data_IF_897204679465
#
_entry.id   IF_897204679465
#
_cell.length_a   1.000
_cell.length_b   1.000
_cell.length_c   1.000
_cell.angle_alpha   90.00
_cell.angle_beta   90.00
_cell.angle_gamma   90.00
#
_symmetry.space_group_name_H-M   'P 1'
#
loop_
_entity.id
_entity.type
_entity.pdbx_description
1 polymer ?
#
# COMPACT_ATOMS: atom_id res chain seq x y z
N UNK A 1 -44.87 52.08 -46.72
CA UNK A 1 -44.13 50.94 -45.95
C UNK A 1 -43.22 51.48 -45.38
N UNK A 2 -43.20 51.18 -43.86
CA UNK A 2 -42.42 51.24 -42.47
C UNK A 2 -41.16 51.67 -42.60
N UNK A 3 -40.25 52.59 -42.00
CA UNK A 3 -39.66 52.79 -40.55
C UNK A 3 -38.84 51.28 -40.27
N UNK A 4 -37.36 51.54 -39.97
CA UNK A 4 -36.31 52.17 -39.42
C UNK A 4 -35.24 51.65 -38.93
N UNK A 5 -34.25 52.17 -38.86
CA UNK A 5 -33.68 52.92 -37.88
C UNK A 5 -32.48 51.52 -37.21
N UNK A 6 -30.93 52.09 -37.59
CA UNK A 6 -29.79 51.82 -36.25
C UNK A 6 -29.95 50.76 -35.45
N UNK A 7 -28.91 49.76 -34.89
CA UNK A 7 -27.99 49.66 -34.01
C UNK A 7 -26.65 48.78 -34.31
N UNK A 8 -25.67 49.27 -34.06
CA UNK A 8 -24.34 48.70 -33.50
C UNK A 8 -24.98 47.93 -31.90
N UNK A 9 -24.43 47.06 -31.57
CA UNK A 9 -24.36 46.19 -30.43
C UNK A 9 -22.95 45.37 -30.46
N UNK A 10 -22.57 46.04 -29.80
CA UNK A 10 -21.30 45.18 -29.35
C UNK A 10 -21.37 44.25 -28.21
N UNK A 11 -21.50 42.88 -28.41
CA UNK A 11 -21.11 41.82 -27.36
C UNK A 11 -19.97 41.64 -27.04
N UNK A 12 -19.19 42.42 -26.45
CA UNK A 12 -17.90 42.03 -25.50
C UNK A 12 -18.37 41.02 -24.25
N UNK A 13 -17.94 39.82 -24.45
CA UNK A 13 -17.43 39.42 -23.09
C UNK A 13 -18.26 38.66 -22.46
N UNK A 14 -18.42 37.23 -22.02
CA UNK A 14 -18.66 36.19 -21.26
C UNK A 14 -18.30 35.43 -21.29
N UNK A 15 -16.47 35.46 -20.78
CA UNK A 15 -15.72 34.56 -20.22
C UNK A 15 -15.53 34.69 -19.63
N UNK A 16 -16.08 34.58 -18.35
CA UNK A 16 -15.86 34.03 -16.95
C UNK A 16 -16.56 33.19 -16.47
N UNK A 17 -15.43 31.75 -16.49
CA UNK A 17 -15.72 30.47 -16.37
C UNK A 17 -14.77 29.77 -16.08
N UNK A 18 -13.26 30.28 -16.03
CA UNK A 18 -11.79 29.39 -15.02
C UNK A 18 -11.74 30.03 -14.18
N UNK A 19 -12.12 29.50 -13.03
CA UNK A 19 -11.59 29.79 -11.77
C UNK A 19 -11.68 28.50 -11.07
N UNK A 20 -10.95 27.50 -11.89
CA UNK A 20 -10.24 26.42 -11.31
C UNK A 20 -9.16 26.40 -10.51
N UNK A 21 -8.53 27.97 -9.90
CA UNK A 21 -7.82 27.57 -8.48
C UNK A 21 -8.32 27.15 -7.55
N UNK A 22 -7.99 25.80 -7.57
CA UNK A 22 -8.73 24.78 -6.26
C UNK A 22 -7.41 24.54 -5.20
N UNK A 23 -7.60 25.59 -4.43
CA UNK A 23 -7.35 26.07 -3.13
C UNK A 23 -6.71 24.46 -1.97
N UNK A 24 -5.30 24.55 -1.79
CA UNK A 24 -4.96 23.72 -0.87
C UNK A 24 -5.64 23.78 0.28
N UNK A 25 -6.00 22.82 1.28
CA UNK A 25 -6.81 22.85 2.79
C UNK A 25 -5.59 22.87 3.59
N UNK A 26 -5.86 23.55 4.41
CA UNK A 26 -4.46 23.90 4.99
C UNK A 26 -4.47 22.20 6.11
N UNK A 27 -5.09 21.79 6.25
CA UNK A 27 -4.62 20.47 7.12
C UNK A 27 -3.93 19.51 6.01
N UNK A 28 -4.07 19.92 4.51
CA UNK A 28 -3.35 18.49 3.73
C UNK A 28 -2.36 19.52 3.96
N UNK A 29 -1.61 20.92 3.56
CA UNK A 29 -0.33 21.36 3.97
C UNK A 29 0.49 20.57 5.22
N UNK A 30 -0.41 20.70 6.47
CA UNK A 30 -0.23 20.32 7.90
C UNK A 30 0.43 18.67 7.55
N UNK A 31 -0.21 17.91 7.33
CA UNK A 31 0.07 16.76 7.04
C UNK A 31 1.24 16.43 6.00
N UNK A 32 1.72 17.70 5.00
CA UNK A 32 2.86 17.18 4.15
C UNK A 32 3.70 17.74 5.15
N UNK A 33 3.62 18.59 6.00
CA UNK A 33 4.77 19.59 6.78
C UNK A 33 5.44 18.68 7.66
N UNK A 34 4.40 17.94 8.39
CA UNK A 34 4.86 16.66 9.55
C UNK A 34 5.73 15.48 8.74
N UNK A 35 4.94 14.68 7.94
CA UNK A 35 5.12 13.93 7.09
C UNK A 35 6.86 14.27 6.67
N UNK A 36 6.93 15.31 5.98
CA UNK A 36 8.21 15.74 5.42
C UNK A 36 9.32 15.45 6.62
N UNK A 37 9.31 15.90 7.64
CA UNK A 37 10.11 16.06 8.79
C UNK A 37 10.76 14.77 8.96
N UNK A 38 9.81 13.74 8.66
CA UNK A 38 10.28 12.63 8.72
C UNK A 38 11.16 11.96 7.32
N UNK A 39 10.81 12.07 6.62
CA UNK A 39 11.56 12.21 5.14
C UNK A 39 12.31 12.09 5.20
N UNK A 40 13.52 11.18 4.25
CA UNK A 40 13.20 9.78 3.93
C UNK A 40 12.83 8.75 5.13
N UNK A 41 11.27 8.07 4.61
CA UNK A 41 11.00 7.17 5.75
C UNK A 41 11.05 5.79 4.99
N UNK A 42 11.51 4.73 5.85
CA UNK A 42 11.50 3.58 5.45
C UNK A 42 10.28 3.01 5.56
N UNK A 43 9.45 2.43 5.01
CA UNK A 43 8.37 1.75 5.20
C UNK A 43 8.13 0.33 5.54
N UNK A 44 8.86 -0.30 4.29
CA UNK A 44 9.07 -1.94 4.43
C UNK A 44 10.63 -1.82 4.09
N UNK A 45 11.31 -3.38 3.88
CA UNK A 45 12.48 -3.65 3.24
C UNK A 45 12.84 -3.11 2.01
N UNK A 46 11.81 -2.40 1.45
CA UNK A 46 12.28 -2.34 -0.21
C UNK A 46 11.83 -0.87 -0.18
N UNK A 47 10.37 -0.22 0.42
CA UNK A 47 9.64 1.24 -0.34
C UNK A 47 10.23 2.10 0.86
N UNK A 48 11.02 3.22 0.37
CA UNK A 48 11.33 4.39 1.03
C UNK A 48 9.92 5.63 0.72
N UNK A 49 9.00 5.72 1.79
CA UNK A 49 8.50 7.25 1.43
C UNK A 49 9.83 8.21 0.85
N UNK A 50 10.07 8.65 -0.31
CA UNK A 50 10.64 10.14 -0.32
C UNK A 50 10.77 11.28 0.51
N UNK A 51 9.41 12.01 -0.26
CA UNK A 51 8.73 13.17 0.18
C UNK A 51 7.42 13.10 -0.01
N UNK A 52 6.31 14.20 0.69
CA UNK A 52 5.35 14.13 -0.05
C UNK A 52 4.98 15.49 -0.22
N UNK A 53 3.84 15.77 -1.55
CA UNK A 53 3.90 17.62 -1.76
C UNK A 53 1.77 17.17 -2.04
N UNK A 54 1.57 18.47 -1.24
CA UNK A 54 0.22 18.72 -1.52
C UNK A 54 -0.19 19.79 -2.98
N UNK A 55 -1.03 19.07 -3.59
CA UNK A 55 -1.35 20.15 -5.13
C UNK A 55 -2.58 20.25 -5.37
N UNK A 56 -3.01 21.60 -5.93
CA UNK A 56 -4.13 22.03 -5.78
C UNK A 56 -5.47 20.94 -6.03
N UNK A 57 -6.42 21.31 -5.34
CA UNK A 57 -7.71 19.91 -5.69
C UNK A 57 -7.74 19.22 -4.16
N UNK A 58 -7.03 19.90 -3.23
CA UNK A 58 -6.93 18.53 -1.79
C UNK A 58 -6.01 17.42 -2.31
N UNK A 59 -4.78 17.30 -3.36
CA UNK A 59 -3.92 16.00 -3.83
C UNK A 59 -2.92 15.70 -2.97
N UNK A 60 -3.24 14.94 -2.00
CA UNK A 60 -1.87 14.49 -1.09
C UNK A 60 -1.09 13.77 -2.28
N UNK A 61 0.19 14.02 -2.82
CA UNK A 61 0.98 13.71 -3.08
C UNK A 61 2.18 12.86 -2.74
N UNK A 62 2.55 11.33 -2.63
CA UNK A 62 3.40 10.32 -1.98
C UNK A 62 4.04 10.19 -3.25
N UNK A 63 5.88 10.29 -2.95
CA UNK A 63 6.35 10.23 -3.59
C UNK A 63 7.32 8.94 -2.85
N UNK A 64 7.16 7.66 -3.25
CA UNK A 64 8.22 5.96 -3.18
C UNK A 64 8.77 5.41 -4.25
N UNK A 65 10.08 5.88 -3.60
CA UNK A 65 11.22 4.56 -4.06
C UNK A 65 11.12 3.39 -3.80
N UNK A 66 11.56 2.65 -4.78
CA UNK A 66 11.07 1.10 -4.15
C UNK A 66 12.63 0.24 -5.10
N UNK A 67 12.88 -0.68 -4.20
CA UNK A 67 14.39 -1.44 -4.62
C UNK A 67 14.02 -2.66 -4.64
N UNK A 68 13.33 -2.99 -5.69
CA UNK A 68 13.30 -4.24 -6.07
C UNK A 68 14.08 -5.30 -6.85
N UNK A 69 13.97 -6.59 -6.16
CA UNK A 69 15.38 -6.87 -6.31
C UNK A 69 15.35 -8.03 -7.73
N UNK A 70 14.17 -8.23 -8.23
CA UNK A 70 13.52 -8.61 -9.83
C UNK A 70 13.18 -7.00 -10.54
N UNK A 71 13.53 -7.18 -11.60
CA UNK A 71 12.65 -6.63 -13.16
C UNK A 71 10.97 -6.35 -12.55
N UNK A 72 10.66 -5.42 -12.06
CA UNK A 72 9.00 -5.35 -12.63
C UNK A 72 8.55 -5.37 -13.67
N UNK A 73 8.47 -6.70 -14.24
CA UNK A 73 7.83 -7.21 -15.57
C UNK A 73 6.60 -6.51 -15.77
N UNK A 74 5.55 -6.53 -15.11
CA UNK A 74 4.27 -6.08 -15.33
C UNK A 74 4.03 -4.93 -14.30
N UNK A 75 3.74 -4.14 -14.58
CA UNK A 75 3.02 -2.73 -14.19
C UNK A 75 1.70 -2.63 -14.20
N UNK A 76 0.69 -3.38 -14.86
CA UNK A 76 -0.69 -3.11 -14.83
C UNK A 76 -0.84 -4.14 -13.28
N UNK A 77 -0.56 -5.24 -13.34
CA UNK A 77 -0.68 -6.14 -11.85
C UNK A 77 -0.19 -5.77 -10.52
N UNK A 78 0.92 -4.89 -10.51
CA UNK A 78 1.04 -3.92 -8.92
C UNK A 78 0.45 -2.60 -9.48
N UNK A 79 0.15 -2.28 -9.98
CA UNK A 79 -0.99 -1.12 -10.12
C UNK A 79 -2.03 -1.79 -9.67
N UNK A 80 -2.65 -2.44 -10.00
CA UNK A 80 -4.05 -2.82 -9.53
C UNK A 80 -4.35 -3.34 -7.94
N UNK A 81 -3.00 -4.42 -7.55
CA UNK A 81 -2.91 -4.72 -6.36
C UNK A 81 -2.65 -3.41 -5.26
N UNK A 82 -1.75 -2.25 -5.85
CA UNK A 82 -1.21 -1.17 -5.18
C UNK A 82 -2.53 -0.68 -4.82
N UNK A 83 -3.58 -0.63 -6.08
CA UNK A 83 -4.57 0.24 -5.95
C UNK A 83 -5.80 -0.01 -4.83
N UNK A 84 -6.12 -1.43 -5.02
CA UNK A 84 -6.86 -2.38 -4.11
C UNK A 84 -6.79 -1.99 -2.77
N UNK A 85 -4.91 -2.22 -2.38
CA UNK A 85 -4.62 -1.92 -1.45
C UNK A 85 -4.65 -0.91 -0.35
N UNK A 86 -4.44 0.41 -1.11
CA UNK A 86 -4.73 1.94 -0.82
C UNK A 86 -5.68 2.27 -0.83
N UNK A 87 -6.05 2.16 -1.27
CA UNK A 87 -8.30 1.87 -1.28
C UNK A 87 -8.77 1.16 -0.18
N UNK A 88 -8.22 0.26 0.15
CA UNK A 88 -9.08 -0.37 1.45
C UNK A 88 -8.21 0.36 2.23
N UNK A 89 -7.07 0.78 2.37
CA UNK A 89 -6.50 1.54 3.68
C UNK A 89 -6.90 3.06 3.91
N UNK A 90 -7.62 3.35 2.28
CA UNK A 90 -8.01 4.86 2.70
C UNK A 90 -9.30 4.76 3.41
N UNK A 91 -9.72 3.83 3.04
CA UNK A 91 -11.47 3.26 3.98
C UNK A 91 -11.38 3.36 5.43
N UNK A 92 -10.71 2.50 5.79
CA UNK A 92 -9.89 1.56 6.94
C UNK A 92 -9.40 2.06 7.81
N UNK A 93 -8.75 3.12 7.61
CA UNK A 93 -7.25 3.42 8.01
C UNK A 93 -7.89 4.86 9.11
N UNK A 94 -8.25 4.89 10.35
CA UNK A 94 -8.29 5.80 11.63
C UNK A 94 -7.48 6.92 10.89
N UNK A 95 -6.13 6.66 10.92
CA UNK A 95 -5.65 8.12 10.83
C UNK A 95 -5.20 8.65 8.86
N UNK A 96 -5.76 8.41 8.46
CA UNK A 96 -6.26 8.72 6.89
C UNK A 96 -7.62 9.37 6.84
N UNK A 97 -8.76 9.67 8.25
CA UNK A 97 -10.27 10.55 8.25
C UNK A 97 -9.70 11.65 7.85
N UNK A 98 -8.93 12.40 8.59
CA UNK A 98 -8.83 13.91 8.20
C UNK A 98 -8.41 14.30 6.84
N UNK A 99 -7.81 13.19 6.00
CA UNK A 99 -7.92 13.11 4.23
C UNK A 99 -9.03 13.25 3.89
N UNK A 100 -9.92 12.01 4.74
CA UNK A 100 -10.97 12.05 4.10
C UNK A 100 -12.20 13.10 4.20
N UNK A 101 -12.30 13.77 5.50
CA UNK A 101 -12.99 14.83 5.95
C UNK A 101 -12.92 16.30 5.10
N UNK A 102 -11.40 16.42 4.00
CA UNK A 102 -11.79 17.30 3.28
C UNK A 102 -11.31 16.99 1.59
N UNK A 103 -12.16 15.55 1.52
CA UNK A 103 -12.12 15.16 0.24
C UNK A 103 -11.11 14.99 -0.71
N UNK A 104 -10.08 14.73 -0.32
CA UNK A 104 -8.43 14.74 -0.56
C UNK A 104 -8.62 13.64 -1.67
N UNK A 105 -7.61 13.79 -2.32
CA UNK A 105 -7.38 12.15 -3.49
C UNK A 105 -6.09 12.06 -2.75
N UNK A 106 -5.51 11.08 -3.03
CA UNK A 106 -4.32 10.60 -2.78
C UNK A 106 -3.53 9.82 -3.90
N UNK A 107 -2.50 10.38 -4.30
CA UNK A 107 -1.69 9.65 -5.24
C UNK A 107 -0.35 9.23 -4.73
N UNK A 108 -0.18 7.91 -5.16
CA UNK A 108 0.82 7.22 -4.86
C UNK A 108 1.65 7.36 -6.10
N UNK A 109 3.16 7.39 -6.17
CA UNK A 109 3.72 7.95 -6.85
C UNK A 109 4.96 6.70 -6.61
N UNK A 110 5.84 5.57 -7.67
CA UNK A 110 6.69 4.99 -7.75
C UNK A 110 7.87 4.82 -8.36
N UNK A 111 8.69 5.18 -7.97
CA UNK A 111 10.44 5.11 -8.70
C UNK A 111 10.99 3.91 -8.75
N UNK A 112 12.11 3.44 -9.20
CA UNK A 112 13.24 2.77 -8.81
C UNK A 112 13.99 3.32 -8.19
N UNK A 113 15.31 2.98 -7.95
CA UNK A 113 16.59 3.44 -7.22
C UNK A 113 17.12 4.74 -8.14
N UNK A 114 17.11 4.19 -9.51
CA UNK A 114 17.39 5.45 -10.16
C UNK A 114 16.76 6.68 -11.03
N UNK A 115 15.72 6.61 -10.30
CA UNK A 115 14.48 7.56 -10.20
C UNK A 115 13.84 7.75 -11.30
N UNK A 116 13.90 6.59 -11.93
CA UNK A 116 13.22 6.02 -13.17
C UNK A 116 11.51 5.64 -12.61
N UNK A 117 10.00 6.37 -13.44
CA UNK A 117 9.01 6.40 -13.06
C UNK A 117 8.78 4.42 -13.22
N UNK A 118 8.50 4.25 -12.90
CA UNK A 118 7.52 2.50 -12.73
C UNK A 118 6.04 2.72 -12.72
N UNK A 119 4.73 3.15 -12.09
CA UNK A 119 3.91 3.91 -11.94
C UNK A 119 3.21 4.61 -10.54
N UNK A 120 1.98 4.95 -11.25
CA UNK A 120 1.48 5.52 -10.34
C UNK A 120 0.01 4.71 -9.56
N UNK A 121 -0.32 5.55 -8.59
CA UNK A 121 -2.28 5.10 -8.44
C UNK A 121 -2.95 6.28 -7.81
N UNK A 122 -3.99 6.20 -8.17
CA UNK A 122 -4.27 7.61 -7.57
C UNK A 122 -5.68 7.20 -6.75
N UNK A 123 -5.92 7.56 -5.68
CA UNK A 123 -7.38 7.33 -4.97
C UNK A 123 -8.20 8.40 -4.80
N UNK A 124 -9.27 8.66 -5.75
CA UNK A 124 -10.15 10.05 -5.29
C UNK A 124 -11.52 9.59 -4.25
N UNK A 125 -11.55 10.71 -4.09
CA UNK A 125 -13.61 10.85 -3.24
C UNK A 125 -14.28 9.56 -3.73
N UNK A 126 -14.13 9.57 -5.26
CA UNK A 126 -15.34 8.72 -5.83
C UNK A 126 -15.15 7.50 -5.58
N UNK A 127 -13.65 7.23 -5.66
CA UNK A 127 -13.51 5.66 -5.28
C UNK A 127 -13.68 5.12 -3.90
N UNK A 128 -13.36 5.84 -2.80
CA UNK A 128 -13.65 5.52 -1.60
C UNK A 128 -14.98 6.16 -0.97
N UNK A 129 -15.70 7.31 -1.67
CA UNK A 129 -17.46 7.17 -1.14
C UNK A 129 -18.02 6.30 -1.95
N UNK A 130 -17.79 5.19 -2.72
CA UNK A 130 -18.36 4.08 -3.77
C UNK A 130 -17.84 3.15 -3.04
N UNK A 131 -16.66 3.06 -2.57
CA UNK A 131 -16.09 1.33 -2.03
C UNK A 131 -17.13 0.94 -1.22
N UNK A 132 -17.98 -0.32 -1.47
CA UNK A 132 -18.61 -1.25 -1.15
C UNK A 132 -17.88 -2.21 -0.44
N UNK A 133 -18.22 -2.57 1.09
CA UNK A 133 -17.51 -3.70 2.11
C UNK A 133 -17.73 -4.64 0.95
N UNK A 134 -17.27 -5.41 0.75
CA UNK A 134 -17.18 -6.97 0.16
C UNK A 134 -17.79 -7.82 0.93
N UNK A 135 -19.85 -8.14 0.30
CA UNK A 135 -20.36 -9.35 1.02
C UNK A 135 -19.96 -11.06 1.44
N UNK A 136 -19.00 -11.29 0.61
CA UNK A 136 -18.97 -12.24 0.26
C UNK A 136 -18.19 -13.21 1.94
N UNK A 137 -17.95 -14.49 1.42
CA UNK A 137 -17.22 -15.17 2.68
C UNK A 137 -15.91 -14.44 3.19
N UNK A 138 -15.39 -14.26 4.05
CA UNK A 138 -13.84 -14.42 4.46
C UNK A 138 -13.24 -15.22 3.16
N UNK A 139 -13.47 -16.16 2.97
CA UNK A 139 -12.68 -17.56 2.20
C UNK A 139 -12.45 -16.98 0.94
N UNK A 140 -13.76 -16.75 0.36
CA UNK A 140 -13.75 -16.28 -0.53
C UNK A 140 -12.76 -15.19 -0.97
N UNK A 141 -13.11 -14.05 -0.67
CA UNK A 141 -12.39 -13.14 -0.56
C UNK A 141 -10.60 -13.07 -0.40
N UNK A 142 -10.39 -13.94 0.42
CA UNK A 142 -8.98 -14.29 0.72
C UNK A 142 -8.25 -15.50 -0.32
N UNK A 143 -9.25 -15.98 -1.40
CA UNK A 143 -8.99 -16.99 -2.42
C UNK A 143 -8.77 -15.94 -3.14
N UNK A 144 -9.23 -14.68 -3.50
CA UNK A 144 -8.98 -14.01 -4.51
C UNK A 144 -7.44 -13.01 -3.89
N UNK A 145 -7.52 -12.34 -2.91
CA UNK A 145 -6.68 -11.78 -2.00
C UNK A 145 -5.19 -12.15 -1.99
N UNK A 146 -4.87 -13.59 -1.81
CA UNK A 146 -3.91 -14.11 -1.01
C UNK A 146 -2.86 -14.27 -2.37
N UNK A 147 -3.19 -14.73 -4.07
CA UNK A 147 -2.64 -14.88 -5.04
C UNK A 147 -1.82 -13.29 -5.01
N UNK A 148 -2.79 -12.37 -5.54
CA UNK A 148 -2.29 -10.81 -6.00
C UNK A 148 -0.80 -10.03 -4.36
N UNK A 149 -1.03 -11.52 -3.11
CA UNK A 149 -0.46 -11.09 -2.39
C UNK A 149 0.80 -11.54 -2.48
N UNK A 150 0.97 -13.20 -2.68
CA UNK A 150 1.91 -13.92 -3.33
C UNK A 150 2.91 -13.28 -4.12
N UNK A 151 2.33 -12.69 -5.92
CA UNK A 151 2.31 -12.22 -6.91
C UNK A 151 3.78 -11.13 -5.80
N UNK A 152 3.11 -9.61 -5.13
CA UNK A 152 4.09 -8.69 -5.08
C UNK A 152 5.31 -9.07 -4.11
N UNK A 153 4.97 -9.74 -3.49
CA UNK A 153 5.53 -10.12 -2.14
C UNK A 153 6.98 -11.05 -3.39
N UNK A 154 6.34 -11.99 -4.29
CA UNK A 154 7.91 -12.58 -4.90
C UNK A 154 8.36 -11.39 -5.50
N UNK A 155 8.17 -9.98 -5.67
CA UNK A 155 9.28 -9.03 -6.39
C UNK A 155 10.31 -8.87 -5.18
N UNK A 156 10.38 -9.41 -4.27
CA UNK A 156 11.13 -8.79 -3.33
C UNK A 156 11.85 -10.34 -3.38
N UNK A 157 11.93 -10.69 -3.11
CA UNK A 157 12.77 -12.07 -2.63
C UNK A 157 13.81 -12.58 -3.91
N UNK A 158 14.77 -12.87 -3.83
CA UNK A 158 15.32 -13.21 -2.09
C UNK A 158 15.55 -12.07 -1.58
N UNK A 159 15.44 -11.77 -0.10
CA UNK A 159 15.46 -11.01 0.80
C UNK A 159 16.51 -11.43 1.66
N UNK A 160 17.61 -10.91 2.34
CA UNK A 160 18.17 -11.05 3.01
C UNK A 160 17.71 -10.12 4.32
N UNK A 161 17.22 -10.74 5.50
CA UNK A 161 16.53 -10.03 6.10
C UNK A 161 17.77 -9.40 7.60
N UNK A 162 18.19 -10.51 7.87
CA UNK A 162 19.37 -9.94 8.56
C UNK A 162 20.67 -10.87 8.22
N UNK A 163 21.91 -11.13 9.12
CA UNK A 163 22.66 -11.99 8.98
C UNK A 163 22.98 -13.06 8.78
N UNK A 164 21.99 -14.13 9.14
CA UNK A 164 21.61 -15.18 8.99
C UNK A 164 19.87 -15.92 8.28
N UNK A 165 19.42 -14.56 8.24
CA UNK A 165 18.28 -15.48 7.54
C UNK A 165 17.78 -14.56 6.06
N UNK A 166 17.32 -15.30 5.10
CA UNK A 166 17.32 -15.19 4.18
C UNK A 166 15.28 -15.34 3.79
N UNK A 167 14.69 -14.02 3.77
CA UNK A 167 13.42 -14.40 2.78
C UNK A 167 13.43 -14.87 0.74
N UNK A 168 13.01 -16.36 0.96
CA UNK A 168 13.26 -17.11 0.49
C UNK A 168 12.06 -17.13 -1.10
N UNK A 169 10.69 -17.61 -0.54
CA UNK A 169 9.13 -17.67 -1.09
C UNK A 169 8.34 -17.09 -0.48
N UNK A 170 7.53 -17.04 -0.81
CA UNK A 170 5.94 -16.65 -0.60
C UNK A 170 4.41 -17.75 -1.33
N UNK A 171 4.55 -17.92 -0.74
CA UNK A 171 2.80 -19.18 -1.20
C UNK A 171 1.76 -19.17 -0.64
N UNK A 172 0.45 -19.48 -1.11
CA UNK A 172 -0.81 -19.44 -0.64
C UNK A 172 -1.06 -21.07 0.36
N UNK A 173 -1.25 -21.30 0.71
CA UNK A 173 -2.43 -22.61 1.34
C UNK A 173 -3.83 -22.27 1.81
N UNK A 174 -4.41 -23.49 1.60
CA UNK A 174 -5.95 -23.58 1.71
C UNK A 174 -6.25 -21.88 2.17
N UNK A 175 -7.50 -21.67 1.77
CA UNK A 175 -7.50 -20.12 0.93
C UNK A 175 -7.58 -19.29 1.80
N UNK A 176 -6.70 -19.01 2.92
CA UNK A 176 -6.97 -18.38 4.41
C UNK A 176 -5.31 -18.34 4.72
N UNK A 177 -4.34 -18.95 4.07
CA UNK A 177 -3.03 -18.89 5.15
C UNK A 177 -2.25 -18.14 3.69
N UNK A 178 -1.68 -17.01 4.19
CA UNK A 178 -0.41 -16.38 3.71
C UNK A 178 0.73 -17.38 4.15
N UNK A 179 1.75 -17.85 3.15
CA UNK A 179 3.11 -18.56 3.48
C UNK A 179 4.22 -17.83 3.08
N UNK A 180 5.33 -17.31 4.30
CA UNK A 180 6.49 -16.96 4.24
C UNK A 180 7.68 -17.94 4.17
N UNK A 181 8.25 -18.54 3.33
CA UNK A 181 9.46 -19.42 3.40
C UNK A 181 10.84 -18.81 3.92
N UNK A 182 11.56 -18.81 4.44
CA UNK A 182 12.92 -18.22 5.16
C UNK A 182 13.74 -20.02 5.02
N UNK A 183 15.13 -19.46 4.31
CA UNK A 183 16.31 -20.19 4.49
C UNK A 183 17.49 -19.60 5.61
N UNK A 184 17.77 -20.35 6.31
CA UNK A 184 18.78 -19.76 7.56
C UNK A 184 20.26 -20.19 7.29
N UNK A 185 21.18 -19.53 7.68
CA UNK A 185 22.39 -19.66 7.62
C UNK A 185 23.10 -21.27 8.08
N UNK A 186 23.74 -21.58 7.58
CA UNK A 186 24.55 -22.71 8.64
C UNK A 186 25.06 -22.69 9.56
N UNK A 187 25.56 -21.26 10.41
CA UNK A 187 25.95 -20.58 11.35
C UNK A 187 24.56 -20.85 12.44
N UNK A 188 23.59 -20.62 12.13
CA UNK A 188 22.38 -21.34 12.82
C UNK A 188 21.57 -22.51 13.13
N UNK A 189 21.75 -22.91 14.64
CA UNK A 189 20.74 -24.26 14.84
C UNK A 189 19.31 -24.08 15.37
N UNK A 190 18.28 -24.42 15.17
CA UNK A 190 17.33 -24.18 15.49
C UNK A 190 16.63 -24.29 17.34
N UNK A 191 17.86 -25.38 18.04
CA UNK A 191 18.05 -25.68 19.11
C UNK A 191 18.73 -24.20 19.73
N UNK A 192 18.91 -22.91 19.27
CA UNK A 192 19.12 -21.64 19.66
C UNK A 192 18.18 -20.51 19.61
N UNK A 193 16.94 -21.18 18.69
CA UNK A 193 15.77 -20.13 18.61
C UNK A 193 14.94 -20.50 20.00
N UNK A 194 14.56 -19.03 20.47
CA UNK A 194 13.54 -18.99 21.27
C UNK A 194 12.40 -18.81 20.71
N UNK A 195 11.74 -20.06 20.64
CA UNK A 195 10.52 -19.79 19.30
C UNK A 195 9.18 -19.31 19.96
N UNK A 196 9.11 -19.11 21.21
CA UNK A 196 8.16 -18.07 22.20
C UNK A 196 8.14 -16.82 21.80
N UNK A 197 9.52 -16.52 21.84
CA UNK A 197 10.29 -14.79 21.28
C UNK A 197 9.85 -14.57 19.83
N UNK A 198 10.41 -15.62 19.14
CA UNK A 198 9.80 -15.12 17.71
C UNK A 198 8.35 -15.25 17.57
N UNK A 199 7.39 -16.43 17.90
CA UNK A 199 6.26 -15.98 17.56
C UNK A 199 5.78 -14.66 18.35
N UNK A 200 6.16 -14.14 19.28
CA UNK A 200 5.78 -12.92 19.95
C UNK A 200 5.73 -11.73 19.22
N UNK A 201 7.12 -11.78 18.76
CA UNK A 201 7.23 -10.87 17.61
C UNK A 201 6.63 -10.53 16.51
N UNK A 202 6.78 -12.35 16.06
CA UNK A 202 5.75 -12.42 14.68
C UNK A 202 4.17 -11.43 14.92
N UNK A 203 3.99 -12.16 15.83
CA UNK A 203 2.53 -11.17 16.12
C UNK A 203 2.45 -10.05 16.51
N UNK A 204 3.56 -9.07 17.15
CA UNK A 204 3.43 -7.86 16.73
C UNK A 204 3.34 -7.21 15.57
N UNK A 205 4.27 -7.88 14.69
CA UNK A 205 4.75 -7.63 13.46
C UNK A 205 3.60 -7.35 12.47
N UNK A 206 2.97 -8.46 12.31
CA UNK A 206 1.73 -8.73 12.00
C UNK A 206 0.24 -8.09 12.52
N UNK A 207 0.39 -7.55 13.48
CA UNK A 207 -0.20 -6.62 14.58
C UNK A 207 -0.51 -4.90 13.49
N UNK A 208 0.85 -4.73 13.75
CA UNK A 208 1.25 -2.98 13.24
C UNK A 208 1.41 -3.35 11.56
N UNK A 209 1.28 -4.52 10.68
CA UNK A 209 1.22 -4.59 9.53
C UNK A 209 0.46 -3.86 8.87
N UNK A 210 0.26 -2.58 8.04
CA UNK A 210 -0.69 -2.26 7.14
C UNK A 210 -1.28 -2.40 6.52
N UNK A 211 -0.05 -3.34 5.42
CA UNK A 211 -0.27 -3.83 4.13
C UNK A 211 -0.81 -5.45 4.26
N UNK A 212 -1.08 -5.84 5.38
CA UNK A 212 -1.87 -6.85 5.67
C UNK A 212 -3.35 -6.64 6.27
N UNK A 213 -3.92 -5.40 6.29
CA UNK A 213 -5.05 -5.17 6.88
C UNK A 213 -6.47 -5.87 6.21
N UNK A 214 -6.46 -5.74 5.11
CA UNK A 214 -7.38 -6.69 4.57
C UNK A 214 -7.58 -7.97 4.49
N UNK A 215 -6.28 -8.92 4.71
CA UNK A 215 -6.43 -10.19 5.19
C UNK A 215 -6.63 -10.57 6.62
N UNK A 216 -6.15 -9.24 7.46
CA UNK A 216 -6.36 -9.64 8.99
C UNK A 216 -8.16 -9.24 9.31
N UNK A 217 -8.63 -8.25 8.80
CA UNK A 217 -9.95 -8.11 9.06
C UNK A 217 -10.80 -9.35 8.14
N UNK A 218 -10.30 -10.10 7.29
CA UNK A 218 -10.91 -11.12 6.62
C UNK A 218 -10.58 -12.14 6.96
N UNK A 219 -9.80 -12.72 8.54
CA UNK A 219 -9.38 -13.77 9.13
C UNK A 219 -8.30 -14.59 8.55
N UNK A 220 -8.07 -13.98 7.83
CA UNK A 220 -6.35 -14.63 7.70
C UNK A 220 -5.50 -15.38 8.08
N UNK A 221 -4.58 -15.72 7.93
CA UNK A 221 -3.78 -16.78 8.73
C UNK A 221 -2.28 -16.61 8.28
N UNK A 222 -1.51 -16.21 8.75
CA UNK A 222 0.41 -16.01 8.78
C UNK A 222 0.85 -16.90 8.62
N UNK A 223 1.79 -17.65 8.42
CA UNK A 223 2.48 -19.05 8.26
C UNK A 223 3.44 -18.71 7.93
N UNK A 224 4.72 -18.92 8.98
CA UNK A 224 6.69 -18.38 8.47
C UNK A 224 6.94 -19.62 8.74
N UNK A 225 7.83 -20.06 7.54
CA UNK A 225 8.13 -21.26 7.77
C UNK A 225 9.96 -21.38 7.18
N UNK A 226 10.59 -21.24 8.53
CA UNK A 226 11.98 -21.59 9.09
C UNK A 226 12.93 -22.70 8.32
N UNK A 227 13.38 -23.17 7.55
CA UNK A 227 14.33 -24.19 6.91
C UNK A 227 15.82 -23.80 7.34
N UNK A 228 16.52 -25.18 7.85
CA UNK A 228 17.95 -25.23 7.80
C UNK A 228 18.71 -25.45 6.72
N UNK A 229 20.22 -25.43 6.89
CA UNK A 229 20.80 -26.02 5.68
C UNK A 229 20.61 -27.69 5.49
N UNK A 230 20.04 -28.49 6.52
CA UNK A 230 19.95 -30.23 5.98
C UNK A 230 18.24 -29.94 5.76
N UNK A 231 17.41 -29.14 5.78
CA UNK A 231 16.11 -29.08 5.18
C UNK A 231 14.96 -29.73 6.26
N UNK A 232 15.84 -29.47 7.66
CA UNK A 232 14.30 -29.56 8.46
C UNK A 232 13.80 -27.76 8.66
N UNK A 233 12.61 -27.89 9.21
CA UNK A 233 11.69 -27.10 9.08
C UNK A 233 11.18 -26.80 10.56
N UNK A 234 10.83 -25.43 10.96
CA UNK A 234 10.23 -24.85 12.00
C UNK A 234 8.90 -23.74 11.15
N UNK A 235 7.87 -24.26 11.45
CA UNK A 235 6.80 -23.20 11.45
C UNK A 235 6.11 -22.59 12.54
N UNK A 236 5.40 -21.23 12.30
CA UNK A 236 4.79 -20.69 13.45
C UNK A 236 3.89 -20.58 12.62
N UNK A 237 2.92 -20.34 13.31
CA UNK A 237 1.47 -19.83 12.71
C UNK A 237 0.79 -19.00 13.75
N UNK A 238 0.19 -17.88 12.67
CA UNK A 238 0.33 -16.54 13.49
C UNK A 238 -1.47 -16.76 13.32
N UNK A 239 -2.47 -17.09 13.72
CA UNK A 239 -4.52 -17.32 13.97
C UNK A 239 -4.84 -15.78 14.44
N UNK A 240 -6.18 -15.52 13.65
CA UNK A 240 -6.51 -14.36 13.89
C UNK A 240 -6.72 -14.07 15.17
N UNK A 241 -6.91 -15.09 16.67
CA UNK A 241 -7.03 -15.01 18.10
C UNK A 241 -5.75 -14.56 18.29
N UNK A 242 -4.27 -14.48 17.54
CA UNK A 242 -3.57 -13.58 18.25
C UNK A 242 -3.11 -12.41 17.64
N UNK A 243 -3.69 -11.87 16.71
CA UNK A 243 -3.38 -10.70 16.22
C UNK A 243 -4.66 -9.83 16.48
N UNK A 244 -6.04 -10.23 16.76
CA UNK A 244 -6.67 -9.59 17.28
C UNK A 244 -6.66 -8.91 18.06
#
# INVERSE_FOLDING_TARGET
>A
MKQTLFALLTIALFFTGCKDNKQISPVLKTVVEETNKQCPLQIDPVTTLVSNEALPGNVLRQNFKVDFKTELTDTVVAKRATKRRALYNVVTAPQIKSLRDINASILYVYTDTNGKYLYQVLITPDDYNAFQKDNRSDKEVLAELLPDMVWNNKLLIPMRLDEVTTLVDYTAAEPDTLVAIYDLDSKVKFEDFDISLMKKILVQNTKNDISAQEVKDRNGIFKHVYRDVNGKAIEIVITPAMYK
#
